data_IF_750316812706
#
_entry.id   IF_750316812706
#
_cell.length_a   1.000
_cell.length_b   1.000
_cell.length_c   1.000
_cell.angle_alpha   90.00
_cell.angle_beta   90.00
_cell.angle_gamma   90.00
#
_symmetry.space_group_name_H-M   'P 1'
#
loop_
_entity.id
_entity.type
_entity.pdbx_description
1 polymer ?
#
# COMPACT_ATOMS: atom_id res chain seq x y z
N UNK A 1 -12.84 7.56 -18.37
CA UNK A 1 -13.41 7.25 -19.84
C UNK A 1 -14.54 6.72 -19.48
N UNK A 2 -15.57 6.51 -20.80
CA UNK A 2 -16.92 5.44 -20.60
C UNK A 2 -16.24 4.22 -20.88
N UNK A 3 -16.81 3.48 -20.89
CA UNK A 3 -16.66 2.03 -20.65
C UNK A 3 -17.00 1.77 -22.34
N UNK A 4 -16.29 0.51 -22.73
CA UNK A 4 -16.06 0.22 -24.51
C UNK A 4 -15.36 1.53 -25.27
N UNK A 5 -14.81 2.32 -24.88
CA UNK A 5 -13.94 4.00 -25.80
C UNK A 5 -12.63 3.09 -26.55
N UNK A 6 -12.39 1.80 -26.39
CA UNK A 6 -11.70 1.31 -27.27
C UNK A 6 -10.07 1.85 -26.25
N UNK A 7 -10.05 2.32 -25.11
CA UNK A 7 -8.84 2.67 -24.61
C UNK A 7 -8.06 1.99 -24.48
N UNK A 8 -8.31 0.03 -24.25
CA UNK A 8 -7.10 -0.77 -23.90
C UNK A 8 -6.58 -0.88 -25.76
N UNK A 9 -7.51 -0.31 -26.48
CA UNK A 9 -7.02 -1.09 -27.78
C UNK A 9 -5.98 0.44 -28.09
N UNK A 10 -5.93 1.34 -28.00
CA UNK A 10 -5.23 2.42 -27.96
C UNK A 10 -3.61 2.51 -26.96
N UNK A 11 -4.47 1.17 -25.92
CA UNK A 11 -2.67 1.74 -25.06
C UNK A 11 -1.84 0.19 -25.28
N UNK A 12 -2.58 -0.62 -25.95
CA UNK A 12 -1.80 -1.56 -26.89
C UNK A 12 -1.10 -1.34 -27.64
N UNK A 13 -1.64 -0.77 -28.32
CA UNK A 13 -1.19 0.06 -29.77
C UNK A 13 -0.12 1.07 -29.54
N UNK A 14 -0.32 1.56 -29.10
CA UNK A 14 0.89 2.68 -28.19
C UNK A 14 1.93 1.63 -27.36
N UNK A 15 1.70 0.68 -27.18
CA UNK A 15 2.96 -0.55 -26.05
C UNK A 15 3.68 -1.07 -27.30
N UNK A 16 3.07 -1.16 -28.63
CA UNK A 16 3.53 -2.00 -29.76
C UNK A 16 4.53 -1.21 -30.23
N UNK A 17 3.83 0.14 -30.53
CA UNK A 17 5.13 1.30 -31.10
C UNK A 17 6.22 1.34 -30.28
N UNK A 18 6.04 1.34 -28.82
CA UNK A 18 7.00 1.46 -28.17
C UNK A 18 7.86 0.38 -28.24
N UNK A 19 7.70 -1.19 -28.33
CA UNK A 19 8.05 -2.32 -28.46
C UNK A 19 9.10 -2.46 -29.48
N UNK A 20 8.22 -2.09 -30.87
CA UNK A 20 8.64 -1.80 -32.27
C UNK A 20 10.11 -1.03 -32.56
N UNK A 21 10.00 0.32 -31.51
CA UNK A 21 11.33 0.95 -31.64
C UNK A 21 12.27 0.75 -30.74
N UNK A 22 12.11 -0.86 -30.39
CA UNK A 22 13.46 -1.20 -29.80
C UNK A 22 13.62 -0.78 -28.19
N UNK A 23 12.18 -0.14 -27.48
CA UNK A 23 12.18 0.41 -26.10
C UNK A 23 11.41 -0.73 -25.13
N UNK A 24 11.83 -0.46 -24.18
CA UNK A 24 11.53 -1.50 -23.28
C UNK A 24 9.93 -0.73 -22.41
N UNK A 25 8.95 -1.48 -21.97
CA UNK A 25 7.73 -0.95 -21.60
C UNK A 25 6.60 -1.51 -20.56
N UNK A 26 6.30 -1.07 -19.38
CA UNK A 26 5.83 -1.52 -18.24
C UNK A 26 4.47 -0.82 -18.37
N UNK A 27 3.79 -2.03 -18.36
CA UNK A 27 2.21 -1.40 -18.48
C UNK A 27 1.81 -2.04 -16.52
N UNK A 28 1.68 -1.14 -15.86
CA UNK A 28 0.85 -1.17 -14.61
C UNK A 28 -0.86 -1.42 -14.44
N UNK A 29 -1.52 -2.05 -13.78
CA UNK A 29 -2.64 -2.28 -13.76
C UNK A 29 -3.02 -3.00 -12.27
N UNK A 30 -4.45 -2.76 -12.21
CA UNK A 30 -4.82 -3.89 -10.58
C UNK A 30 -4.62 -5.25 -10.86
N UNK A 31 -4.31 -5.68 -9.67
CA UNK A 31 -3.87 -7.27 -9.47
C UNK A 31 -4.99 -8.35 -10.76
N UNK A 32 -6.27 -7.83 -10.23
CA UNK A 32 -6.89 -8.42 -10.56
C UNK A 32 -7.07 -8.85 -12.47
N UNK A 33 -6.68 -7.93 -13.02
CA UNK A 33 -6.46 -7.23 -14.20
C UNK A 33 -5.01 -7.65 -15.10
N UNK A 34 -4.03 -8.36 -13.86
CA UNK A 34 -2.73 -9.07 -14.60
C UNK A 34 -3.01 -9.84 -15.70
N UNK A 35 -3.41 -10.91 -15.26
CA UNK A 35 -3.55 -12.09 -16.31
C UNK A 35 -3.89 -11.59 -17.47
N UNK A 36 -5.75 -10.36 -17.60
CA UNK A 36 -5.96 -10.89 -18.59
C UNK A 36 -4.79 -9.94 -19.47
N UNK A 37 -4.44 -9.05 -18.78
CA UNK A 37 -3.73 -7.88 -19.34
C UNK A 37 -2.20 -8.78 -20.69
N UNK A 38 -1.80 -9.73 -19.49
CA UNK A 38 -0.59 -10.09 -19.98
C UNK A 38 -0.95 -10.78 -20.88
N UNK A 39 -2.01 -11.76 -21.15
CA UNK A 39 -2.67 -12.10 -22.13
C UNK A 39 -2.92 -11.66 -23.20
N UNK A 40 -3.43 -10.10 -23.07
CA UNK A 40 -3.64 -9.26 -24.11
C UNK A 40 -2.51 -9.00 -24.76
N UNK A 41 -1.38 -8.53 -24.12
CA UNK A 41 -0.23 -8.01 -24.34
C UNK A 41 0.45 -9.18 -25.38
N UNK A 42 0.24 -10.17 -25.10
CA UNK A 42 1.24 -11.57 -25.64
C UNK A 42 0.16 -12.14 -27.12
N UNK A 43 -1.26 -11.28 -27.33
CA UNK A 43 -2.38 -11.93 -28.24
C UNK A 43 -1.66 -10.67 -29.21
N UNK A 44 -1.73 -9.44 -28.76
CA UNK A 44 -1.47 -8.15 -29.57
C UNK A 44 -0.09 -8.05 -30.27
N UNK A 45 0.81 -7.68 -29.37
CA UNK A 45 2.47 -8.09 -29.63
C UNK A 45 2.72 -9.04 -30.70
N UNK A 46 2.31 -10.51 -29.84
CA UNK A 46 3.47 -11.32 -30.42
C UNK A 46 4.41 -12.24 -29.27
N UNK A 47 5.03 -13.07 -29.64
CA UNK A 47 6.43 -13.61 -28.46
C UNK A 47 7.01 -12.55 -28.31
N UNK A 48 7.83 -12.57 -29.67
CA UNK A 48 9.05 -11.59 -29.93
C UNK A 48 8.94 -10.32 -29.02
N UNK A 49 8.11 -8.95 -29.32
CA UNK A 49 7.86 -8.06 -29.21
C UNK A 49 7.08 -7.97 -27.57
N UNK A 50 6.19 -8.88 -27.06
CA UNK A 50 5.96 -9.16 -25.54
C UNK A 50 7.25 -8.86 -24.68
N UNK A 51 8.16 -9.59 -25.12
CA UNK A 51 9.13 -9.66 -24.00
C UNK A 51 10.13 -8.67 -23.64
N UNK A 52 9.75 -7.49 -25.00
CA UNK A 52 9.86 -5.91 -24.16
C UNK A 52 9.07 -5.60 -23.02
N UNK A 53 7.94 -5.90 -22.84
CA UNK A 53 6.94 -5.47 -21.81
C UNK A 53 6.53 -6.22 -21.16
N UNK A 54 6.95 -5.08 -19.56
CA UNK A 54 6.68 -6.11 -18.38
C UNK A 54 5.44 -5.29 -18.17
N UNK A 55 4.41 -6.53 -17.52
CA UNK A 55 3.32 -6.54 -17.22
C UNK A 55 3.06 -6.56 -15.55
N UNK A 56 2.72 -5.58 -14.59
CA UNK A 56 2.90 -5.13 -13.50
C UNK A 56 1.90 -4.95 -12.63
N UNK A 57 1.45 -5.92 -11.59
CA UNK A 57 0.30 -4.99 -10.66
C UNK A 57 1.03 -3.92 -9.54
N UNK A 58 0.76 -3.33 -8.58
CA UNK A 58 1.71 -2.63 -7.95
C UNK A 58 2.00 -3.18 -6.60
N UNK A 59 1.31 -4.31 -6.36
CA UNK A 59 1.89 -5.43 -5.41
C UNK A 59 3.18 -5.81 -6.01
N UNK A 60 3.20 -6.63 -7.04
CA UNK A 60 4.59 -6.84 -7.94
C UNK A 60 5.29 -5.89 -8.32
N UNK A 61 4.62 -4.55 -8.37
CA UNK A 61 6.09 -3.45 -8.07
C UNK A 61 6.61 -3.67 -7.09
N UNK A 62 6.00 -3.43 -5.61
CA UNK A 62 6.57 -3.43 -4.88
C UNK A 62 7.84 -4.70 -4.15
N UNK A 63 7.21 -5.52 -4.54
CA UNK A 63 8.19 -7.18 -4.63
C UNK A 63 10.00 -6.55 -5.19
N UNK A 64 9.15 -6.23 -6.66
CA UNK A 64 10.21 -6.43 -7.41
C UNK A 64 11.03 -4.99 -6.90
N UNK A 65 10.73 -3.86 -6.35
CA UNK A 65 11.36 -2.54 -5.70
C UNK A 65 12.34 -3.36 -4.34
N UNK A 66 11.06 -3.81 -3.29
CA UNK A 66 11.95 -4.50 -2.26
C UNK A 66 12.83 -5.44 -2.24
N UNK A 67 13.01 -6.57 -3.46
CA UNK A 67 14.34 -7.19 -3.65
C UNK A 67 15.53 -6.64 -4.07
N UNK A 68 15.48 -5.66 -4.93
CA UNK A 68 16.29 -4.72 -5.50
C UNK A 68 17.20 -3.42 -4.47
N UNK A 69 15.54 -3.24 -3.72
CA UNK A 69 16.56 -2.39 -2.05
C UNK A 69 16.98 -2.79 -1.16
N UNK A 70 17.00 -4.18 -1.08
CA UNK A 70 17.41 -4.36 0.14
C UNK A 70 16.50 -4.84 1.03
N UNK A 71 15.18 -4.24 0.65
CA UNK A 71 13.35 -4.78 1.71
C UNK A 71 13.30 -5.89 2.30
N UNK A 72 13.90 -7.18 1.46
CA UNK A 72 12.80 -7.91 1.91
C UNK A 72 13.25 -8.79 3.29
N UNK A 73 13.88 -8.80 3.93
CA UNK A 73 13.80 -9.47 5.72
C UNK A 73 12.82 -9.10 6.49
N UNK A 74 12.04 -8.44 6.13
CA UNK A 74 10.99 -8.16 6.94
C UNK A 74 9.90 -9.02 6.34
N UNK A 75 9.21 -10.36 7.01
CA UNK A 75 7.90 -10.76 6.54
C UNK A 75 6.69 -9.98 6.52
N UNK A 76 5.71 -10.25 5.01
CA UNK A 76 4.77 -9.80 4.95
C UNK A 76 3.73 -10.07 6.25
N UNK A 77 3.04 -9.48 7.24
CA UNK A 77 1.95 -9.53 7.95
C UNK A 77 0.95 -10.24 7.65
N UNK A 78 0.42 -11.34 8.08
CA UNK A 78 -0.89 -11.64 7.92
C UNK A 78 -2.46 -10.85 8.55
N UNK A 79 -3.53 -11.32 8.55
CA UNK A 79 -4.30 -10.53 8.92
C UNK A 79 -4.49 -10.89 10.65
N UNK A 80 -4.73 -12.24 10.62
CA UNK A 80 -4.35 -13.00 12.05
C UNK A 80 -3.05 -12.38 12.72
N UNK A 81 -1.74 -12.15 12.19
CA UNK A 81 -0.90 -11.92 12.90
C UNK A 81 -0.53 -9.56 13.33
N UNK A 82 -1.40 -9.31 12.02
CA UNK A 82 -1.92 -7.95 12.41
C UNK A 82 -3.10 -7.98 13.80
N UNK A 83 -4.36 -8.87 13.62
CA UNK A 83 -5.10 -8.77 15.59
C UNK A 83 -4.02 -8.73 16.62
N UNK A 84 -3.39 -9.50 16.40
CA UNK A 84 -2.33 -9.64 17.96
C UNK A 84 -1.89 -8.52 17.67
N UNK A 85 -0.75 -8.35 17.13
CA UNK A 85 -0.06 -7.19 17.25
C UNK A 85 -0.83 -5.69 17.78
N UNK A 86 -2.07 -5.26 17.22
CA UNK A 86 -3.24 -4.14 17.56
C UNK A 86 -3.61 -4.67 19.06
N UNK A 87 -3.92 -5.93 19.09
CA UNK A 87 -3.94 -6.25 20.61
C UNK A 87 -2.91 -5.84 21.83
N UNK A 88 -1.68 -6.21 21.17
CA UNK A 88 -0.54 -6.36 21.76
C UNK A 88 -0.02 -4.58 21.88
N UNK A 89 -0.36 -3.65 21.44
CA UNK A 89 -0.40 -2.44 21.08
C UNK A 89 -1.29 -1.81 22.00
N UNK A 90 -2.40 -1.89 22.12
CA UNK A 90 -3.60 -1.67 22.87
C UNK A 90 -2.94 -1.69 23.97
N UNK A 91 -3.05 -2.94 24.52
CA UNK A 91 -2.46 -3.82 26.24
C UNK A 91 -1.24 -2.28 26.12
N UNK A 92 0.27 -2.16 25.57
CA UNK A 92 1.06 -1.65 26.06
C UNK A 92 0.85 -0.24 26.25
N UNK A 93 -0.46 0.44 25.54
CA UNK A 93 -0.70 1.94 25.93
C UNK A 93 -1.42 2.34 26.95
N UNK A 94 -2.11 0.87 27.53
CA UNK A 94 -3.00 1.51 28.19
C UNK A 94 -4.19 1.88 29.28
N UNK A 95 -2.92 2.39 29.90
CA UNK A 95 -2.60 3.43 31.06
C UNK A 95 -2.93 4.76 30.55
N UNK A 96 -1.82 4.77 28.88
CA UNK A 96 -2.21 6.34 28.72
C UNK A 96 -3.31 7.22 28.14
N UNK A 97 -4.61 5.60 28.08
CA UNK A 97 -5.65 6.09 27.32
C UNK A 97 -6.96 6.16 28.10
N UNK A 98 -7.14 7.29 27.37
CA UNK A 98 -8.69 8.17 28.40
C UNK A 98 -10.02 7.41 27.70
N UNK A 99 -10.33 7.07 26.57
CA UNK A 99 -11.39 6.84 26.62
C UNK A 99 -11.43 5.10 25.93
N UNK A 100 -10.34 4.99 25.51
CA UNK A 100 -10.62 3.66 25.14
C UNK A 100 -10.15 2.38 25.91
N UNK A 101 -9.24 2.76 27.06
CA UNK A 101 -9.48 1.63 28.26
C UNK A 101 -8.99 0.58 28.08
N UNK A 102 -10.99 0.88 28.91
CA UNK A 102 -11.64 -0.43 28.85
C UNK A 102 -12.06 -1.23 27.82
N UNK A 103 -11.88 -0.93 26.97
CA UNK A 103 -11.69 -1.66 25.27
C UNK A 103 -10.01 -2.90 25.22
N UNK A 104 -9.08 -2.38 25.71
CA UNK A 104 -8.35 -2.60 25.89
C UNK A 104 -8.16 -4.32 26.31
N UNK A 105 -7.46 -5.20 25.54
CA UNK A 105 -7.74 -6.86 25.50
C UNK A 105 -9.14 -7.35 24.66
N UNK A 106 -10.11 -6.43 23.97
CA UNK A 106 -11.45 -7.19 23.68
C UNK A 106 -10.62 -7.10 21.98
N UNK A 107 -11.31 -8.72 21.54
CA UNK A 107 -10.20 -8.42 20.34
C UNK A 107 -11.60 -8.23 18.76
N UNK A 108 -12.31 -7.93 19.25
CA UNK A 108 -13.40 -7.01 18.60
C UNK A 108 -12.91 -5.58 18.49
N UNK A 109 -12.81 -5.07 19.37
CA UNK A 109 -12.07 -3.69 19.62
C UNK A 109 -10.77 -3.33 18.69
N UNK A 110 -9.78 -4.95 19.19
CA UNK A 110 -8.29 -4.76 18.26
C UNK A 110 -9.21 -4.90 16.67
N UNK A 111 -9.52 -5.57 16.16
CA UNK A 111 -10.23 -5.82 14.97
C UNK A 111 -10.34 -4.25 14.56
N UNK A 112 -11.62 -3.47 15.16
CA UNK A 112 -11.80 -2.21 14.78
C UNK A 112 -11.20 -1.07 14.35
N UNK A 113 -10.10 -1.19 15.78
CA UNK A 113 -8.68 -0.13 16.06
C UNK A 113 -7.85 -0.58 14.86
N UNK A 114 -7.65 -2.04 14.39
CA UNK A 114 -6.92 -2.37 12.81
C UNK A 114 -7.54 -1.56 11.70
N UNK A 115 -9.03 -1.80 11.48
CA UNK A 115 -9.36 -1.20 10.22
C UNK A 115 -9.61 0.42 10.47
N UNK A 116 -9.22 0.84 11.54
CA UNK A 116 -8.96 2.32 11.20
C UNK A 116 -7.99 2.80 11.00
N UNK A 117 -7.17 2.30 12.07
CA UNK A 117 -5.58 2.83 11.51
C UNK A 117 -5.27 2.49 10.05
N UNK A 118 -5.97 1.38 9.78
CA UNK A 118 -5.59 0.83 8.24
C UNK A 118 -6.44 1.83 7.14
N UNK A 119 -6.91 2.32 7.45
CA UNK A 119 -8.10 3.49 6.66
C UNK A 119 -7.34 5.01 6.93
N UNK A 120 -6.30 5.35 7.61
CA UNK A 120 -5.37 6.27 7.75
C UNK A 120 -4.37 6.14 7.32
N UNK A 121 -3.60 4.58 7.58
CA UNK A 121 -2.53 4.48 6.31
C UNK A 121 -2.88 4.72 5.09
N UNK A 122 -3.77 4.28 4.23
CA UNK A 122 -4.51 3.82 3.00
C UNK A 122 -4.28 5.63 2.34
N UNK A 123 -4.86 6.12 3.38
CA UNK A 123 -5.66 7.97 3.23
C UNK A 123 -3.91 8.47 3.26
N UNK A 124 -2.63 8.57 4.05
CA UNK A 124 -1.92 9.01 3.99
C UNK A 124 -1.72 9.67 5.50
N UNK A 125 -2.42 9.40 6.49
CA UNK A 125 -3.16 10.70 7.86
C UNK A 125 -1.79 9.83 8.72
N UNK A 126 -1.51 10.63 9.16
CA UNK A 126 -0.59 9.82 10.11
C UNK A 126 -1.03 10.56 11.63
N UNK A 127 -0.48 9.67 12.27
CA UNK A 127 -0.83 9.70 14.20
C UNK A 127 -0.61 11.06 14.67
N UNK A 128 0.67 12.00 14.15
CA UNK A 128 0.80 13.51 14.09
C UNK A 128 -0.62 14.53 13.50
N UNK A 129 -1.04 13.74 12.43
CA UNK A 129 -2.23 15.25 11.98
C UNK A 129 -3.32 14.67 12.97
N UNK A 130 -3.88 13.23 13.61
CA UNK A 130 -4.45 13.12 14.29
C UNK A 130 -4.64 13.77 15.60
N UNK A 131 -3.11 13.93 15.96
CA UNK A 131 -3.22 15.07 17.37
C UNK A 131 -3.22 16.62 16.67
N UNK A 132 -2.72 17.01 15.30
CA UNK A 132 -2.87 18.55 15.22
C UNK A 132 -4.58 18.58 14.55
N UNK A 133 -5.60 17.74 14.49
CA UNK A 133 -6.93 17.71 13.87
C UNK A 133 -7.52 17.79 15.26
N UNK A 134 -7.35 17.11 16.78
CA UNK A 134 -7.97 17.06 17.59
C UNK A 134 -7.90 18.73 18.23
N UNK A 135 -6.36 18.89 17.81
CA UNK A 135 -6.27 20.35 18.83
C UNK A 135 -7.35 21.55 18.27
N UNK A 136 -7.41 21.39 17.64
CA UNK A 136 -8.71 22.47 16.36
C UNK A 136 -10.12 21.90 16.97
N UNK A 137 -9.99 21.18 17.51
CA UNK A 137 -12.01 20.69 18.12
C UNK A 137 -12.19 21.71 19.07
N UNK A 138 -13.78 21.91 19.01
CA UNK A 138 -14.13 22.25 20.26
C UNK A 138 -14.69 20.73 21.27
N UNK A 139 -15.00 19.50 20.77
CA UNK A 139 -15.78 18.82 21.88
C UNK A 139 -14.38 18.20 21.75
N UNK A 140 -14.67 18.06 23.74
CA UNK A 140 -13.43 16.96 24.53
C UNK A 140 -13.56 15.58 24.32
N UNK A 141 -14.69 15.52 24.47
CA UNK A 141 -15.05 14.06 23.77
C UNK A 141 -14.01 13.17 22.77
N UNK A 142 -14.53 14.13 21.88
CA UNK A 142 -13.73 13.90 20.11
C UNK A 142 -12.24 14.31 20.56
N UNK A 143 -12.17 15.06 20.79
CA UNK A 143 -10.38 15.71 21.18
C UNK A 143 -9.89 14.41 22.06
N UNK A 144 -10.02 13.81 22.58
CA UNK A 144 -9.60 12.33 23.73
C UNK A 144 -9.82 11.27 22.58
N UNK A 145 -10.93 11.42 21.73
CA UNK A 145 -11.24 9.74 20.93
C UNK A 145 -9.67 10.12 19.84
N UNK A 146 -9.51 11.22 19.19
CA UNK A 146 -8.57 11.55 18.27
C UNK A 146 -7.22 10.60 19.05
N UNK A 147 -6.35 11.24 20.35
CA UNK A 147 -5.53 11.64 21.07
C UNK A 147 -5.29 10.10 21.60
N UNK A 148 -6.08 9.20 22.12
CA UNK A 148 -6.34 7.86 22.39
C UNK A 148 -5.76 6.75 20.99
N UNK A 149 -6.59 7.62 19.51
CA UNK A 149 -6.31 6.79 18.59
C UNK A 149 -4.74 6.78 17.67
N UNK A 150 -4.14 7.82 18.27
CA UNK A 150 -2.80 8.51 17.67
C UNK A 150 -2.31 7.97 18.61
N UNK A 151 -2.60 7.36 19.79
CA UNK A 151 -1.58 6.50 20.56
C UNK A 151 -1.41 5.48 20.53
N UNK A 152 -2.25 4.93 20.09
CA UNK A 152 -2.65 3.03 20.06
C UNK A 152 -1.82 2.67 18.32
N UNK A 153 -2.43 3.82 17.53
CA UNK A 153 -1.51 3.85 15.94
C UNK A 153 0.05 3.77 15.82
N UNK A 154 0.72 4.76 16.95
CA UNK A 154 2.04 5.02 17.35
C UNK A 154 2.36 3.41 17.73
N UNK A 155 1.74 2.95 18.87
CA UNK A 155 2.57 1.56 19.55
C UNK A 155 2.11 0.63 18.62
N UNK A 156 0.88 0.71 17.47
CA UNK A 156 1.51 -0.43 16.36
C UNK A 156 2.07 -0.17 15.48
N UNK A 157 2.29 0.84 15.38
CA UNK A 157 3.47 1.23 14.15
C UNK A 157 4.93 0.92 14.52
N UNK A 158 4.97 1.34 16.16
CA UNK A 158 6.91 0.90 16.37
C UNK A 158 6.29 -0.82 16.55
N UNK A 159 5.39 -1.45 16.87
CA UNK A 159 5.41 -3.29 17.05
C UNK A 159 5.93 -3.78 15.86
N UNK A 160 5.24 -3.13 14.70
CA UNK A 160 5.12 -3.50 13.59
C UNK A 160 6.61 -3.57 12.52
N UNK A 161 6.90 -2.01 12.56
CA UNK A 161 7.58 -1.16 11.98
C UNK A 161 8.89 -1.83 11.52
N UNK A 162 10.27 -2.70 12.84
CA UNK A 162 11.07 -2.75 12.73
C UNK A 162 11.58 -4.44 12.12
N UNK A 163 10.53 -5.22 12.05
CA UNK A 163 10.23 -6.94 11.55
C UNK A 163 9.89 -7.03 10.62
N UNK A 164 8.93 -6.55 10.13
CA UNK A 164 7.58 -6.91 9.22
C UNK A 164 6.69 -5.28 8.53
N UNK A 165 6.43 -6.07 7.45
CA UNK A 165 5.81 -4.75 6.80
C UNK A 165 4.29 -5.07 6.89
N UNK A 166 3.52 -3.88 7.06
CA UNK A 166 2.00 -3.84 6.72
C UNK A 166 1.75 -3.38 5.56
N UNK A 167 0.55 -4.25 4.76
CA UNK A 167 0.23 -3.82 3.68
C UNK A 167 -0.51 -2.95 3.51
N UNK A 168 -0.61 -2.07 4.50
CA UNK A 168 -1.15 -0.53 4.37
C UNK A 168 -0.22 0.22 3.78
N UNK A 169 0.89 -0.07 4.73
CA UNK A 169 2.53 0.74 4.19
C UNK A 169 2.72 0.24 3.20
N UNK A 170 2.68 -0.74 2.25
CA UNK A 170 3.49 -1.10 1.21
C UNK A 170 3.21 -0.21 -0.40
N UNK A 171 2.86 0.45 0.09
CA UNK A 171 2.66 1.79 -1.46
C UNK A 171 3.44 3.34 -1.04
N UNK A 172 3.25 3.28 0.25
CA UNK A 172 4.28 4.41 0.68
C UNK A 172 5.76 4.01 0.95
N UNK A 173 5.84 3.02 1.52
CA UNK A 173 7.32 2.54 1.37
C UNK A 173 8.05 2.37 -0.06
N UNK A 174 6.79 2.00 -1.18
CA UNK A 174 7.27 1.83 -2.71
C UNK A 174 7.43 3.68 -2.97
N UNK A 175 7.00 4.05 -3.00
CA UNK A 175 6.98 5.82 -3.18
C UNK A 175 8.25 6.00 -2.31
N UNK A 176 8.85 5.94 -1.30
CA UNK A 176 9.72 6.40 -0.76
C UNK A 176 11.17 5.90 -1.33
N UNK A 177 10.77 4.78 -1.93
CA UNK A 177 12.05 3.41 -2.66
C UNK A 177 12.32 3.93 -4.27
N UNK A 178 10.94 4.52 -4.80
CA UNK A 178 10.97 4.51 -6.25
C UNK A 178 12.22 5.59 -6.99
N UNK A 179 12.46 6.55 -6.10
CA UNK A 179 13.43 7.63 -6.23
C UNK A 179 14.81 7.12 -6.13
N UNK A 180 15.12 6.11 -5.49
CA UNK A 180 16.61 5.70 -5.04
C UNK A 180 16.56 4.40 -6.69
N UNK A 181 15.77 3.69 -6.76
CA UNK A 181 15.67 2.21 -7.74
C UNK A 181 14.75 3.14 -9.21
N UNK A 182 15.91 3.10 -9.84
CA UNK A 182 16.49 3.31 -10.69
C UNK A 182 15.52 2.34 -12.30
N UNK A 183 14.49 1.77 -11.74
CA UNK A 183 13.71 0.32 -12.22
C UNK A 183 12.71 1.19 -13.92
N UNK A 184 12.26 2.31 -13.77
CA UNK A 184 11.94 3.03 -14.88
C UNK A 184 12.93 4.08 -16.09
N UNK A 185 13.87 3.48 -15.66
CA UNK A 185 14.69 4.39 -16.26
C UNK A 185 14.69 3.80 -17.86
N UNK A 186 14.69 4.44 -18.55
CA UNK A 186 14.67 3.91 -20.45
C UNK A 186 13.46 3.48 -20.81
N UNK A 187 13.07 3.12 -19.45
CA UNK A 187 10.97 2.19 -19.79
C UNK A 187 10.04 3.27 -20.55
N UNK A 188 9.23 3.22 -20.99
CA UNK A 188 7.96 3.42 -21.27
C UNK A 188 6.79 2.97 -20.35
N UNK A 189 6.18 4.08 -19.18
CA UNK A 189 5.01 2.87 -18.53
C UNK A 189 4.23 3.45 -18.90
N UNK A 190 2.88 2.66 -18.92
CA UNK A 190 1.50 2.78 -19.19
C UNK A 190 0.74 2.24 -17.79
N UNK A 191 -0.36 3.13 -17.76
CA UNK A 191 -1.56 2.84 -16.58
C UNK A 191 -2.82 2.78 -17.36
#
# INVERSE_FOLDING_TARGET
GLPASGKTYTVLDKIKKCAESGKQAVLLVPEQFSFESERAVLKGLGDQLSQSVAVMSFSRLCDEVGRNTGGIAAGTLTDAQKVVFMNRALLSVKESLTLWQRYCGIVSFAKTMLDTVGEFKINSVTADDLRLAAAGLNSEKLKHKLNDTAIIYEAYDMLVGEKYIDPADELTRLYTRLSDYKYFENKAVFI
#
